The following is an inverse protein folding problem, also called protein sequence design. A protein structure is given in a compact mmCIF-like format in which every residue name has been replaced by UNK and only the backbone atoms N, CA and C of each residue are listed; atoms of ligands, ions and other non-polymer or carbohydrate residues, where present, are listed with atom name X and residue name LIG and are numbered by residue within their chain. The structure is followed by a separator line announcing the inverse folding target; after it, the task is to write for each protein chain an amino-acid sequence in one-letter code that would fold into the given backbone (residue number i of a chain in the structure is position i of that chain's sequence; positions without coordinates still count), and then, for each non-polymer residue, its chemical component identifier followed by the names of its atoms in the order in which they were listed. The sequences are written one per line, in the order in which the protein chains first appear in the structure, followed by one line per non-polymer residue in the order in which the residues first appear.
data_IF_279651129093
#
_entry.id   IF_279651129093
#
_cell.length_a   1.000
_cell.length_b   1.000
_cell.length_c   1.000
_cell.angle_alpha   90.00
_cell.angle_beta   90.00
_cell.angle_gamma   90.00
#
_symmetry.space_group_name_H-M   'P 1'
#
loop_
_entity.id
_entity.type
_entity.pdbx_description
1 polymer ?
#
# COMPACT_ATOMS: atom_id res chain seq x y z
N UNK A 1 -1.79 -1.81 -1.61
CA UNK A 1 -1.41 -3.35 -1.62
C UNK A 1 -1.55 -4.38 -0.59
N UNK A 2 -0.32 -3.69 0.67
CA UNK A 2 -0.31 -4.91 1.94
C UNK A 2 -1.76 -5.03 2.48
N UNK A 3 -2.59 -4.00 2.79
CA UNK A 3 -3.82 -3.60 3.39
C UNK A 3 -4.98 -4.53 2.73
N UNK A 4 -5.13 -4.08 1.61
CA UNK A 4 -6.00 -4.40 0.22
C UNK A 4 -6.17 -5.84 0.21
N UNK A 5 -4.32 -6.75 0.60
CA UNK A 5 -4.15 -8.38 0.22
C UNK A 5 -4.23 -9.08 1.36
N UNK A 6 -4.14 -8.81 2.65
CA UNK A 6 -3.80 -9.31 3.74
C UNK A 6 -4.45 -8.52 4.83
N UNK A 7 -5.15 -7.51 4.71
CA UNK A 7 -5.82 -6.48 5.78
C UNK A 7 -5.22 -5.92 6.62
N UNK A 8 -5.47 -5.62 7.96
CA UNK A 8 -4.54 -4.59 8.71
C UNK A 8 -3.80 -5.95 9.55
N UNK A 9 -2.43 -5.38 9.69
CA UNK A 9 -1.31 -5.93 10.21
C UNK A 9 -1.50 -5.84 11.71
N UNK A 10 -1.39 -7.42 12.46
CA UNK A 10 -1.16 -7.29 14.36
C UNK A 10 0.06 -6.63 14.74
N UNK A 11 0.99 -6.93 13.84
CA UNK A 11 2.82 -5.72 14.56
C UNK A 11 3.68 -4.59 13.23
N UNK A 12 3.73 -3.99 13.28
CA UNK A 12 4.86 -3.22 12.77
C UNK A 12 5.95 -2.75 13.36
N UNK A 13 7.04 -3.27 12.43
CA UNK A 13 8.56 -2.59 12.66
C UNK A 13 9.15 -1.34 11.87
N UNK A 14 9.55 -0.56 12.05
CA UNK A 14 10.11 0.24 11.20
C UNK A 14 11.23 0.69 11.35
N UNK A 15 12.09 1.24 10.32
CA UNK A 15 13.49 1.68 10.63
C UNK A 15 13.78 2.52 9.06
N UNK A 16 14.38 3.53 9.47
CA UNK A 16 14.53 5.07 8.53
C UNK A 16 15.35 5.92 9.19
N UNK A 17 15.87 7.02 7.77
CA UNK A 17 16.78 7.83 8.44
C UNK A 17 15.50 8.99 7.90
N UNK A 18 16.27 10.01 8.93
CA UNK A 18 15.66 11.48 8.45
C UNK A 18 16.28 12.47 8.15
N UNK A 19 15.55 13.63 7.57
CA UNK A 19 16.45 14.46 7.08
C UNK A 19 16.54 15.42 7.69
N UNK A 20 17.48 16.97 7.30
CA UNK A 20 17.69 18.03 8.48
C UNK A 20 15.89 18.55 9.04
N UNK A 21 14.76 17.98 8.11
CA UNK A 21 13.40 18.84 8.37
C UNK A 21 12.73 18.19 8.86
N UNK A 22 13.35 17.03 9.25
CA UNK A 22 12.62 15.99 10.53
C UNK A 22 11.95 15.18 9.96
N UNK A 23 11.89 14.72 8.57
CA UNK A 23 10.97 14.29 7.63
C UNK A 23 11.69 12.69 7.22
N UNK A 24 10.84 11.63 7.29
CA UNK A 24 11.33 10.35 6.58
C UNK A 24 12.11 10.46 5.08
N UNK A 25 13.06 10.20 4.63
CA UNK A 25 14.18 10.20 3.52
C UNK A 25 13.89 9.53 3.08
N UNK A 26 14.23 7.73 4.07
CA UNK A 26 13.87 6.52 3.29
C UNK A 26 13.18 6.02 5.18
N UNK A 27 12.23 4.79 4.17
CA UNK A 27 11.88 4.30 5.65
C UNK A 27 11.91 2.49 5.02
N UNK A 28 12.04 1.66 6.10
CA UNK A 28 11.42 0.35 5.54
C UNK A 28 10.54 -0.72 6.77
N UNK A 29 9.28 -0.80 6.01
CA UNK A 29 8.50 -1.43 7.29
C UNK A 29 8.22 -3.06 7.05
N UNK A 30 8.40 -3.58 8.32
CA UNK A 30 7.75 -5.03 8.53
C UNK A 30 6.45 -5.39 9.00
N UNK A 31 5.48 -5.91 8.35
CA UNK A 31 4.42 -5.64 9.07
C UNK A 31 4.01 -7.54 9.28
N UNK A 32 3.84 -8.01 10.50
CA UNK A 32 3.01 -9.19 10.76
C UNK A 32 1.95 -9.19 10.84
N UNK A 33 1.70 -10.17 10.70
CA UNK A 33 -0.01 -10.78 10.26
C UNK A 33 -0.66 -11.96 10.66
N UNK A 34 -1.73 -12.44 11.66
CA UNK A 34 -1.58 -13.77 12.01
C UNK A 34 -1.72 -14.66 10.67
N UNK A 35 -1.41 -15.91 11.32
CA UNK A 35 -0.68 -16.89 10.43
C UNK A 35 0.38 -16.99 9.50
N UNK A 36 1.23 -15.96 10.38
CA UNK A 36 2.84 -15.87 9.81
C UNK A 36 3.07 -15.37 8.47
N UNK A 37 2.03 -14.90 7.99
CA UNK A 37 2.23 -13.90 6.60
C UNK A 37 2.98 -12.71 6.84
N UNK A 38 3.73 -12.16 6.08
CA UNK A 38 5.03 -10.97 6.91
C UNK A 38 4.86 -10.21 5.33
N UNK A 39 4.40 -9.05 5.65
CA UNK A 39 4.79 -8.04 4.00
C UNK A 39 6.24 -6.59 4.52
N UNK A 40 6.99 -6.50 3.94
CA UNK A 40 8.11 -5.64 3.74
C UNK A 40 7.90 -4.50 2.57
N UNK A 41 7.73 -3.29 2.84
CA UNK A 41 7.47 -2.26 2.29
C UNK A 41 8.54 -1.27 2.61
N UNK A 42 9.44 -0.59 1.43
CA UNK A 42 10.07 0.80 1.37
C UNK A 42 9.72 1.29 0.47
N UNK A 43 10.05 2.73 1.40
CA UNK A 43 9.72 4.02 0.63
C UNK A 43 10.87 4.69 0.87
N UNK A 44 10.95 5.66 -0.50
CA UNK A 44 12.24 6.57 -0.26
C UNK A 44 11.95 8.05 -1.26
N UNK A 45 12.74 9.01 -0.16
CA UNK A 45 12.13 10.68 -1.42
C UNK A 45 14.27 10.45 -2.01
N UNK A 46 15.05 9.66 -1.52
CA UNK A 46 16.31 9.53 -2.31
C UNK A 46 16.99 8.99 -3.25
N UNK A 47 16.17 7.54 -3.64
CA UNK A 47 16.33 6.61 -4.57
C UNK A 47 14.80 6.07 -5.33
N UNK A 48 15.35 5.86 -6.58
CA UNK A 48 14.14 5.47 -7.52
C UNK A 48 13.89 3.84 -7.61
N UNK A 49 12.86 3.60 -6.95
CA UNK A 49 12.64 2.05 -6.38
C UNK A 49 11.78 1.83 -7.09
N UNK A 50 11.96 0.41 -7.90
CA UNK A 50 10.79 -0.44 -8.66
C UNK A 50 9.71 0.17 -8.93
N UNK A 51 8.97 0.47 -8.05
CA UNK A 51 7.72 0.98 -7.75
C UNK A 51 6.37 -0.53 -8.29
N UNK A 52 7.37 -1.32 -7.75
CA UNK A 52 6.53 -2.83 -8.04
C UNK A 52 5.85 -3.20 -6.50
N UNK A 53 4.90 -3.85 -7.00
CA UNK A 53 4.54 -4.72 -5.32
C UNK A 53 3.99 -6.19 -5.81
N UNK A 54 4.73 -7.51 -5.10
CA UNK A 54 4.54 -8.67 -5.16
C UNK A 54 3.71 -9.18 -4.14
N UNK A 55 3.00 -10.64 -4.27
CA UNK A 55 2.28 -11.01 -3.66
C UNK A 55 2.52 -12.09 -3.89
N UNK A 56 3.09 -13.59 -2.78
CA UNK A 56 4.03 -14.63 -3.23
C UNK A 56 3.01 -15.42 -1.93
N UNK A 57 2.81 -16.75 -2.17
CA UNK A 57 1.91 -17.62 -1.39
C UNK A 57 2.57 -19.19 -1.74
N UNK A 58 1.92 -20.54 -1.40
CA UNK A 58 2.41 -21.65 -1.55
C UNK A 58 2.71 -22.43 -3.26
N UNK A 59 1.42 -22.02 -3.75
CA UNK A 59 1.39 -22.26 -5.48
C UNK A 59 2.10 -20.96 -6.17
N UNK A 60 2.51 -20.18 -5.85
CA UNK A 60 3.26 -19.30 -6.82
C UNK A 60 3.10 -17.57 -6.33
N UNK A 61 3.35 -16.91 -7.50
CA UNK A 61 3.53 -15.34 -7.16
C UNK A 61 2.58 -14.30 -8.34
N UNK A 62 2.03 -13.20 -7.92
CA UNK A 62 1.49 -12.16 -8.85
C UNK A 62 2.52 -11.35 -8.45
N UNK A 63 3.03 -10.50 -9.69
CA UNK A 63 3.86 -9.29 -9.62
C UNK A 63 3.30 -8.13 -10.24
N UNK A 64 2.76 -6.72 -10.11
CA UNK A 64 2.70 -5.74 -10.60
C UNK A 64 3.77 -5.27 -11.44
N UNK A 65 3.70 -5.12 -12.65
CA UNK A 65 4.53 -4.79 -13.74
C UNK A 65 4.22 -2.96 -14.27
N UNK A 66 5.29 -2.47 -13.72
CA UNK A 66 5.07 -0.83 -13.87
C UNK A 66 5.20 -0.12 -12.32
N UNK A 67 4.27 1.10 -12.43
CA UNK A 67 4.00 1.59 -11.62
C UNK A 67 2.56 0.84 -10.40
N UNK A 68 2.83 0.47 -9.49
CA UNK A 68 1.90 -0.28 -8.48
C UNK A 68 0.89 1.36 -8.23
N UNK A 69 0.78 2.42 -8.82
CA UNK A 69 -0.19 2.96 -8.43
C UNK A 69 -1.69 2.85 -9.41
N UNK A 70 -0.26 2.31 -10.61
CA UNK A 70 -1.55 2.55 -11.76
C UNK A 70 -1.12 1.36 -12.48
N UNK A 71 -1.25 -0.21 -11.84
CA UNK A 71 -0.36 -1.37 -12.73
C UNK A 71 -1.38 -1.67 -14.08
N UNK A 72 -0.70 -1.95 -14.83
CA UNK A 72 -1.26 -2.19 -16.34
C UNK A 72 -1.46 -3.60 -16.42
N UNK A 73 -0.20 -4.15 -15.82
CA UNK A 73 0.50 -5.68 -16.08
C UNK A 73 0.41 -6.39 -14.84
N UNK A 74 0.09 -8.02 -14.98
CA UNK A 74 0.74 -8.62 -13.52
C UNK A 74 1.29 -9.78 -14.54
N UNK A 75 2.35 -9.66 -14.02
CA UNK A 75 3.47 -10.67 -14.20
C UNK A 75 2.90 -12.33 -13.13
N UNK A 76 2.31 -13.45 -13.72
CA UNK A 76 2.14 -14.21 -12.84
C UNK A 76 2.93 -15.74 -12.62
N UNK A 77 3.19 -16.38 -11.96
CA UNK A 77 3.84 -17.77 -11.82
C UNK A 77 3.32 -18.61 -11.05
N UNK A 78 2.59 -19.92 -11.40
CA UNK A 78 2.61 -21.24 -10.71
C UNK A 78 3.78 -21.84 -10.44
N UNK A 79 4.20 -21.89 -9.32
CA UNK A 79 5.58 -23.08 -9.23
C UNK A 79 6.78 -22.93 -9.69
N UNK A 80 6.94 -23.32 -10.62
CA UNK A 80 8.11 -23.44 -11.75
C UNK A 80 7.80 -23.01 -13.39
N UNK A 81 6.44 -22.97 -13.41
CA UNK A 81 6.44 -22.53 -14.75
C UNK A 81 6.28 -21.45 -15.60
N UNK A 82 6.45 -21.46 -16.97
CA UNK A 82 6.53 -20.42 -17.76
C UNK A 82 5.68 -19.19 -17.03
N UNK A 83 6.05 -18.33 -16.85
CA UNK A 83 5.69 -16.96 -16.14
C UNK A 83 4.43 -16.53 -17.14
N UNK A 84 3.11 -16.38 -17.32
CA UNK A 84 2.13 -15.76 -17.85
C UNK A 84 1.98 -14.19 -17.42
N UNK A 85 1.79 -13.19 -18.33
CA UNK A 85 1.46 -11.93 -18.14
C UNK A 85 -0.28 -11.39 -18.52
N UNK A 86 -0.70 -11.09 -17.65
CA UNK A 86 -2.26 -10.49 -17.94
C UNK A 86 -2.33 -9.27 -17.84
N UNK A 87 -2.81 -8.68 -18.74
CA UNK A 87 -2.96 -7.71 -19.20
C UNK A 87 -4.25 -6.55 -19.27
N UNK A 88 -4.20 -5.30 -18.52
CA UNK A 88 -5.42 -4.82 -18.31
C UNK A 88 -5.60 -3.18 -19.30
N UNK A 89 -7.14 -3.33 -19.51
CA UNK A 89 -7.16 -1.82 -20.53
C UNK A 89 -7.30 -0.70 -18.86
N UNK A 90 -6.48 0.05 -18.46
CA UNK A 90 -6.62 1.19 -17.50
C UNK A 90 -7.20 2.36 -18.35
N UNK A 91 -7.54 3.02 -17.75
CA UNK A 91 -8.86 3.78 -18.47
C UNK A 91 -8.19 5.45 -17.69
N UNK A 92 -7.19 5.81 -18.48
CA UNK A 92 -7.28 7.21 -17.78
C UNK A 92 -5.70 7.02 -17.17
N UNK A 93 -5.24 8.12 -16.20
CA UNK A 93 -4.29 7.86 -15.58
C UNK A 93 -4.36 7.64 -13.77
N UNK A 94 -5.18 7.31 -13.28
CA UNK A 94 -4.88 6.64 -12.44
C UNK A 94 -6.60 6.89 -11.67
N UNK A 95 -6.80 7.76 -11.25
CA UNK A 95 -7.88 8.35 -10.43
C UNK A 95 -9.08 8.53 -11.63
N UNK A 96 -9.42 8.03 -12.76
CA UNK A 96 -10.87 7.60 -13.32
C UNK A 96 -11.40 6.17 -12.12
N UNK A 97 -10.88 5.41 -11.52
CA UNK A 97 -11.76 4.87 -11.15
C UNK A 97 -12.23 5.17 -9.49
N UNK A 98 -11.64 5.49 -8.87
CA UNK A 98 -11.55 6.41 -7.24
C UNK A 98 -13.30 7.45 -8.02
N UNK A 99 -12.99 8.44 -8.75
CA UNK A 99 -13.65 9.01 -9.15
C UNK A 99 -14.84 8.86 -9.71
N UNK A 100 -15.39 7.17 -9.70
CA UNK A 100 -16.27 6.34 -10.63
C UNK A 100 -17.01 6.00 -8.91
N UNK A 101 -16.41 5.57 -8.53
CA UNK A 101 -16.26 5.00 -7.16
C UNK A 101 -17.31 6.01 -5.67
N UNK A 102 -16.37 7.54 -5.96
CA UNK A 102 -17.33 8.40 -4.90
C UNK A 102 -18.58 8.92 -6.19
N UNK A 103 -18.50 9.54 -7.22
CA UNK A 103 -19.96 9.38 -8.01
C UNK A 103 -21.17 8.41 -7.65
N UNK A 104 -20.64 6.83 -8.04
CA UNK A 104 -21.76 6.06 -7.68
C UNK A 104 -21.92 6.41 -6.01
N UNK A 105 -21.38 6.82 -5.64
CA UNK A 105 -21.43 6.35 -3.37
C UNK A 105 -22.51 7.86 -3.26
N UNK A 106 -22.33 8.84 -4.27
CA UNK A 106 -22.90 9.90 -4.00
C UNK A 106 -24.27 10.11 -4.63
N UNK A 107 -24.56 9.67 -5.62
CA UNK A 107 -25.46 9.11 -6.66
C UNK A 107 -26.80 8.14 -5.85
N UNK A 108 -25.87 6.98 -5.19
CA UNK A 108 -26.72 6.05 -3.94
C UNK A 108 -27.00 6.65 -2.82
N UNK A 109 -26.73 8.38 -2.49
CA UNK A 109 -26.78 8.89 -0.51
C UNK A 109 -25.97 8.08 0.10
N UNK A 110 -24.68 7.57 -0.25
CA UNK A 110 -24.06 6.64 0.61
C UNK A 110 -23.00 7.61 1.21
N UNK A 111 -22.91 7.58 2.65
CA UNK A 111 -21.71 8.99 3.25
C UNK A 111 -19.95 8.01 3.09
N UNK A 112 -20.23 6.85 2.99
CA UNK A 112 -18.96 6.58 2.15
C UNK A 112 -19.00 5.49 1.56
N UNK A 113 -17.87 4.98 0.93
CA UNK A 113 -17.51 4.04 0.08
C UNK A 113 -17.62 2.48 0.65
N UNK A 114 -18.17 1.90 0.38
CA UNK A 114 -17.80 0.45 1.25
C UNK A 114 -16.86 0.09 0.35
N UNK A 115 -15.85 0.17 -0.65
CA UNK A 115 -14.77 -0.59 -0.75
C UNK A 115 -13.57 0.32 0.00
N UNK A 116 -13.77 1.35 0.34
CA UNK A 116 -12.82 1.96 0.91
C UNK A 116 -13.78 2.85 1.99
N UNK A 117 -13.86 2.01 3.71
CA UNK A 117 -14.66 2.88 4.66
C UNK A 117 -13.75 3.60 5.54
N UNK A 118 -14.85 4.53 6.13
CA UNK A 118 -14.13 5.39 7.09
C UNK A 118 -13.19 5.14 8.27
N UNK A 119 -13.62 3.71 8.26
CA UNK A 119 -12.46 3.14 9.81
C UNK A 119 -11.61 2.52 9.01
N UNK A 120 -11.02 2.20 7.66
CA UNK A 120 -10.30 1.63 7.42
C UNK A 120 -9.60 2.92 6.78
N UNK A 121 -9.77 3.83 6.78
CA UNK A 121 -9.12 5.03 6.73
C UNK A 121 -8.56 5.93 7.63
N UNK A 122 -8.88 5.75 9.22
CA UNK A 122 -8.59 5.78 10.54
C UNK A 122 -7.62 4.81 10.68
N UNK A 123 -7.76 3.62 10.72
CA UNK A 123 -6.90 2.46 11.13
C UNK A 123 -5.73 2.51 9.91
N UNK A 124 -5.43 3.14 8.99
CA UNK A 124 -4.24 3.26 8.07
C UNK A 124 -3.68 4.15 8.77
N UNK A 125 -4.51 5.38 8.85
CA UNK A 125 -3.77 6.83 9.70
C UNK A 125 -3.03 6.50 11.21
N UNK A 126 -3.63 5.62 11.88
CA UNK A 126 -3.41 4.85 13.41
C UNK A 126 -1.81 4.21 12.98
N UNK A 127 -1.81 3.55 11.90
CA UNK A 127 -0.37 2.57 11.79
C UNK A 127 0.10 3.40 11.12
N UNK A 128 -0.01 4.60 10.67
CA UNK A 128 1.32 5.59 9.90
C UNK A 128 1.87 6.40 11.20
N UNK A 129 1.13 6.87 12.32
CA UNK A 129 0.83 7.37 13.47
C UNK A 129 1.96 6.49 14.18
N UNK A 130 2.08 4.94 14.48
CA UNK A 130 2.57 4.29 15.23
C UNK A 130 3.91 4.20 14.17
N UNK A 131 4.10 4.14 12.86
CA UNK A 131 5.54 3.81 12.35
C UNK A 131 6.01 5.20 12.09
N UNK A 132 5.59 6.14 12.72
CA UNK A 132 6.55 7.84 12.88
C UNK A 132 6.53 7.43 14.05
N UNK A 133 6.32 7.22 14.68
CA UNK A 133 6.18 7.24 16.77
C UNK A 133 8.12 6.72 16.69
N UNK A 134 7.85 5.41 16.08
CA UNK A 134 9.20 4.57 15.82
C UNK A 134 10.67 5.34 15.34
N UNK A 135 10.10 6.25 14.02
CA UNK A 135 11.00 7.09 13.41
C UNK A 135 11.43 7.65 14.07
N UNK A 136 10.84 8.41 14.72
CA UNK A 136 10.52 9.79 15.61
C UNK A 136 10.33 11.02 14.59
N UNK A 137 9.29 10.53 13.64
CA UNK A 137 8.61 12.11 12.71
C UNK A 137 7.82 12.52 13.94
N UNK A 138 7.80 13.74 14.10
CA UNK A 138 6.58 14.59 14.01
C UNK A 138 5.87 15.69 13.67
N UNK A 139 4.88 16.00 13.76
CA UNK A 139 4.28 17.30 13.06
C UNK A 139 4.05 18.52 14.30
N UNK A 140 3.70 19.60 13.82
CA UNK A 140 2.66 20.34 14.81
C UNK A 140 1.62 20.02 15.33
N UNK A 141 0.97 19.58 14.67
CA UNK A 141 -0.76 18.78 14.82
C UNK A 141 -0.68 17.49 16.04
N UNK A 142 0.51 16.95 16.30
CA UNK A 142 0.52 15.97 16.83
C UNK A 142 0.46 16.41 18.66
N UNK A 143 0.35 17.27 18.75
CA UNK A 143 0.86 17.84 20.15
C UNK A 143 -0.59 18.88 20.75
N UNK A 144 -1.55 18.13 19.64
CA UNK A 144 -2.89 18.89 19.53
C UNK A 144 -4.08 17.58 20.45
#
# INVERSE_FOLDING_TARGET
MALGTLGFPQSVSAIGTLTDDGVDSQNALTLGYDGGAIAQLTSSLLAHGPRSASVAGSKGFLQTQGSINNPRELLIRTGWDEPRTERFDAVGIGYTYELREVTRCVQQGLTESPVMPLDDSLNTMRLFDGVRSQLGVRYANDAR
#
